data_IF_750136227379
#
_entry.id   IF_750136227379
#
_cell.length_a   1.000
_cell.length_b   1.000
_cell.length_c   1.000
_cell.angle_alpha   90.00
_cell.angle_beta   90.00
_cell.angle_gamma   90.00
#
_symmetry.space_group_name_H-M   'P 1'
#
loop_
_entity.id
_entity.type
_entity.pdbx_description
1 polymer ?
#
# COMPACT_ATOMS: atom_id res chain seq x y z
N UNK A 1 -23.96 -26.59 -3.17
CA UNK A 1 -23.37 -25.66 -3.20
C UNK A 1 -23.30 -24.28 -3.05
N UNK A 2 -22.97 -23.48 -1.67
CA UNK A 2 -23.37 -22.51 -1.37
C UNK A 2 -22.68 -21.66 -2.16
N UNK A 3 -22.55 -20.27 -2.98
CA UNK A 3 -22.00 -19.66 -3.25
C UNK A 3 -21.89 -18.63 -1.85
N UNK A 4 -20.64 -18.30 -1.99
CA UNK A 4 -20.00 -17.64 -0.63
C UNK A 4 -20.55 -16.19 -0.73
N UNK A 5 -21.52 -15.44 0.51
CA UNK A 5 -21.88 -14.63 0.09
C UNK A 5 -21.18 -13.09 -0.05
N UNK A 6 -21.01 -12.60 -1.10
CA UNK A 6 -20.17 -11.42 -1.32
C UNK A 6 -20.48 -10.91 0.23
N UNK A 7 -19.00 -10.53 0.75
CA UNK A 7 -19.39 -9.44 1.85
C UNK A 7 -18.96 -8.27 1.49
N UNK A 8 -20.27 -7.13 1.54
CA UNK A 8 -20.04 -5.73 1.25
C UNK A 8 -18.43 -4.93 1.54
N UNK A 9 -18.45 -4.75 0.41
CA UNK A 9 -17.38 -3.62 0.61
C UNK A 9 -17.20 -2.69 1.97
N UNK A 10 -16.68 -2.85 2.64
CA UNK A 10 -16.60 -1.55 3.99
C UNK A 10 -17.33 -0.32 3.09
N UNK A 11 -17.78 0.85 3.57
CA UNK A 11 -18.05 2.01 3.29
C UNK A 11 -16.42 2.42 2.95
N UNK A 12 -15.85 2.44 2.25
CA UNK A 12 -14.12 3.53 1.84
C UNK A 12 -14.76 5.15 1.85
N UNK A 13 -14.81 5.33 3.30
CA UNK A 13 -15.24 6.98 3.51
C UNK A 13 -14.19 8.11 3.08
N UNK A 14 -13.16 7.85 1.83
CA UNK A 14 -12.71 8.81 1.35
C UNK A 14 -12.76 9.84 1.86
N UNK A 15 -13.57 10.37 1.90
CA UNK A 15 -13.66 12.56 2.26
C UNK A 15 -13.14 12.44 4.01
N UNK A 16 -13.11 11.12 4.56
CA UNK A 16 -12.49 11.46 6.15
C UNK A 16 -11.04 11.11 6.12
N UNK A 17 -10.29 10.59 4.99
CA UNK A 17 -8.84 10.36 5.10
C UNK A 17 -7.98 11.75 4.50
N UNK A 18 -7.76 12.22 5.46
CA UNK A 18 -6.75 13.85 5.17
C UNK A 18 -5.74 13.38 3.99
N UNK A 19 -5.63 14.37 2.93
CA UNK A 19 -4.97 13.80 1.71
C UNK A 19 -5.29 12.61 0.82
N UNK A 20 -5.89 11.82 1.44
CA UNK A 20 -6.46 10.82 0.34
C UNK A 20 -7.44 11.43 -0.90
N UNK A 21 -6.98 10.95 -2.07
CA UNK A 21 -7.27 11.20 -3.62
C UNK A 21 -7.74 10.15 -4.68
N UNK A 22 -7.86 9.23 -4.23
CA UNK A 22 -8.30 8.21 -5.18
C UNK A 22 -9.51 8.67 -5.90
N UNK A 23 -9.30 8.31 -7.34
CA UNK A 23 -10.39 9.06 -8.42
C UNK A 23 -10.48 10.07 -8.71
N UNK A 24 -9.55 11.10 -8.00
CA UNK A 24 -9.81 12.63 -7.91
C UNK A 24 -8.99 12.73 -9.26
N UNK A 25 -9.54 13.70 -10.21
CA UNK A 25 -8.79 14.78 -10.95
C UNK A 25 -7.25 14.71 -10.73
N UNK A 26 -6.97 15.18 -9.32
CA UNK A 26 -5.69 15.73 -9.05
C UNK A 26 -4.93 14.55 -8.64
N UNK A 27 -5.16 13.28 -8.92
CA UNK A 27 -4.20 12.07 -8.53
C UNK A 27 -3.46 12.30 -9.78
N UNK A 28 -2.07 11.93 -9.57
CA UNK A 28 -1.00 11.57 -10.63
C UNK A 28 -2.15 11.03 -11.84
N UNK A 29 -1.32 10.74 -12.77
CA UNK A 29 -1.95 9.87 -13.96
C UNK A 29 -0.39 8.85 -14.32
N UNK A 30 -0.51 7.53 -14.55
CA UNK A 30 0.32 6.24 -15.12
C UNK A 30 0.71 6.72 -15.71
N UNK A 31 1.87 6.65 -15.98
CA UNK A 31 2.56 6.37 -17.59
C UNK A 31 2.48 4.68 -17.83
N UNK A 32 2.21 4.10 -16.82
CA UNK A 32 1.74 2.49 -17.20
C UNK A 32 0.16 2.23 -17.75
N UNK A 33 1.01 1.93 -19.55
CA UNK A 33 -0.97 1.74 -19.97
C UNK A 33 -1.48 0.37 -19.11
N UNK A 34 -2.84 0.38 -19.32
CA UNK A 34 -3.82 -1.17 -18.80
C UNK A 34 -3.28 -2.28 -19.72
N UNK A 35 -2.89 -2.05 -20.46
CA UNK A 35 -1.84 -3.23 -21.57
C UNK A 35 -0.33 -3.90 -20.82
N UNK A 36 0.30 -2.78 -20.79
CA UNK A 36 1.51 -3.14 -19.68
C UNK A 36 1.21 -3.88 -18.33
N UNK A 37 -0.11 -3.64 -17.34
CA UNK A 37 -0.26 -3.73 -16.35
C UNK A 37 -0.84 -5.55 -16.60
N UNK A 38 -1.50 -5.47 -17.54
CA UNK A 38 -2.00 -6.85 -17.97
C UNK A 38 -0.66 -7.83 -18.10
N UNK A 39 0.08 -7.16 -18.96
CA UNK A 39 1.91 -7.90 -18.67
C UNK A 39 2.09 -8.18 -17.86
N UNK A 40 2.06 -7.46 -16.67
CA UNK A 40 3.28 -7.04 -15.66
C UNK A 40 2.08 -8.27 -14.93
N UNK A 41 0.55 -8.16 -14.79
CA UNK A 41 0.11 -9.58 -14.08
C UNK A 41 0.25 -10.73 -14.68
N UNK A 42 0.43 -10.93 -15.82
CA UNK A 42 0.88 -12.23 -16.15
C UNK A 42 2.74 -12.68 -15.89
N UNK A 43 2.99 -11.57 -15.68
CA UNK A 43 4.92 -12.04 -15.06
C UNK A 43 4.51 -12.39 -13.70
N UNK A 44 3.69 -12.21 -12.72
CA UNK A 44 3.14 -11.83 -11.31
C UNK A 44 2.38 -13.34 -10.78
N UNK A 45 1.74 -13.69 -12.23
CA UNK A 45 0.42 -14.91 -11.74
C UNK A 45 -0.20 -14.28 -11.17
N UNK A 46 -0.84 -13.17 -11.58
CA UNK A 46 -1.79 -12.49 -10.56
C UNK A 46 -3.42 -13.00 -11.65
N UNK A 47 -4.07 -13.05 -10.99
CA UNK A 47 -5.30 -13.59 -11.46
C UNK A 47 -6.43 -13.32 -10.98
N UNK A 48 -8.17 -13.37 -11.36
CA UNK A 48 -9.01 -12.97 -11.31
C UNK A 48 -8.78 -14.14 -9.61
N UNK A 49 -8.55 -14.70 -9.37
CA UNK A 49 -8.90 -15.77 -8.27
C UNK A 49 -8.21 -15.26 -7.18
N UNK A 50 -6.75 -14.77 -7.77
CA UNK A 50 -6.30 -13.76 -6.54
C UNK A 50 -7.05 -12.48 -6.17
N UNK A 51 -7.72 -11.90 -6.97
CA UNK A 51 -8.34 -10.43 -6.91
C UNK A 51 -9.48 -11.28 -5.90
N UNK A 52 -10.11 -12.29 -5.96
CA UNK A 52 -11.10 -12.95 -4.75
C UNK A 52 -10.60 -12.74 -3.55
N UNK A 53 -9.70 -13.83 -3.49
CA UNK A 53 -9.19 -13.75 -2.08
C UNK A 53 -8.38 -12.42 -1.30
N UNK A 54 -7.86 -11.62 -2.47
CA UNK A 54 -7.57 -10.41 -1.41
C UNK A 54 -9.28 -9.96 -1.27
N UNK A 55 -10.10 -10.03 -1.86
CA UNK A 55 -11.45 -9.23 -1.25
C UNK A 55 -12.34 -9.75 0.00
N UNK A 56 -11.29 -11.22 0.12
CA UNK A 56 -11.42 -12.38 1.31
C UNK A 56 -11.02 -11.42 2.55
N UNK A 57 -9.56 -11.38 1.88
CA UNK A 57 -8.66 -10.74 3.46
C UNK A 57 -9.21 -9.52 3.56
N UNK A 58 -9.28 -8.28 2.90
CA UNK A 58 -10.04 -7.18 3.09
C UNK A 58 -11.02 -7.51 4.39
N UNK A 59 -12.26 -8.34 3.66
CA UNK A 59 -13.15 -8.92 4.96
C UNK A 59 -12.66 -9.19 6.25
N UNK A 60 -11.44 -10.07 6.45
CA UNK A 60 -10.92 -10.00 7.62
C UNK A 60 -10.04 -8.85 8.35
N UNK A 61 -9.52 -8.24 7.17
CA UNK A 61 -8.45 -6.93 7.73
C UNK A 61 -9.18 -5.88 8.11
N UNK A 62 -10.67 -5.73 7.61
CA UNK A 62 -11.06 -4.60 7.97
C UNK A 62 -11.39 -3.90 8.82
N UNK A 63 -11.81 -4.82 10.37
CA UNK A 63 -11.72 -4.07 11.54
C UNK A 63 -9.99 -4.01 12.25
N UNK A 64 -9.07 -4.38 11.62
CA UNK A 64 -7.47 -4.55 11.88
C UNK A 64 -6.39 -4.04 11.26
N UNK A 65 -7.05 -2.99 10.18
CA UNK A 65 -6.19 -2.14 9.40
C UNK A 65 -5.24 -1.73 10.57
N UNK A 66 -5.96 -0.80 11.56
CA UNK A 66 -5.10 -0.24 12.49
C UNK A 66 -3.79 -1.04 13.00
N UNK A 67 -4.17 -1.64 13.91
CA UNK A 67 -3.02 -3.22 14.48
C UNK A 67 -2.08 -3.29 13.38
N UNK A 68 -2.52 -3.89 12.02
CA UNK A 68 -1.90 -4.27 11.15
C UNK A 68 -0.69 -2.69 10.91
N UNK A 69 -0.99 -1.51 10.49
CA UNK A 69 -0.37 -0.25 10.56
C UNK A 69 0.72 -0.18 11.89
N UNK A 70 0.34 -0.98 12.79
CA UNK A 70 0.75 -0.16 14.30
C UNK A 70 1.77 -0.98 14.30
N UNK A 71 1.65 -2.72 13.67
CA UNK A 71 2.82 -3.71 13.87
C UNK A 71 4.09 -3.32 12.99
N UNK A 72 3.59 -2.57 11.38
CA UNK A 72 4.62 -2.08 10.58
C UNK A 72 5.25 -1.14 11.09
N UNK A 73 4.75 -0.02 11.46
CA UNK A 73 5.31 1.22 12.16
C UNK A 73 6.62 0.96 13.20
N UNK A 74 5.93 0.10 14.10
CA UNK A 74 6.83 -0.40 14.92
C UNK A 74 7.88 -1.22 14.59
N UNK A 75 8.40 -2.05 13.60
CA UNK A 75 9.28 -2.17 12.94
C UNK A 75 10.74 -1.19 12.59
N UNK A 76 9.38 -0.16 11.91
CA UNK A 76 9.84 0.97 11.69
C UNK A 76 10.71 2.18 12.36
N UNK A 77 9.68 2.39 13.42
CA UNK A 77 10.57 2.93 14.67
C UNK A 77 11.37 2.03 15.50
N UNK A 78 11.44 0.94 15.58
CA UNK A 78 12.74 0.11 15.78
C UNK A 78 14.13 0.33 15.28
N UNK A 79 14.03 0.64 14.07
CA UNK A 79 15.35 0.87 12.98
C UNK A 79 15.64 2.51 12.71
N UNK A 80 16.38 3.02 13.17
CA UNK A 80 16.82 4.18 13.36
C UNK A 80 16.80 5.40 12.18
N UNK A 81 17.40 4.12 10.78
CA UNK A 81 17.49 4.54 9.28
C UNK A 81 16.34 4.87 8.70
N UNK A 82 15.34 4.02 8.98
CA UNK A 82 13.27 3.75 8.52
C UNK A 82 12.88 4.79 9.24
N UNK A 83 13.03 5.10 10.67
CA UNK A 83 12.00 6.24 11.34
C UNK A 83 13.07 7.53 10.91
N UNK A 84 14.28 7.78 10.60
CA UNK A 84 14.36 8.87 9.91
C UNK A 84 13.73 9.54 8.96
N UNK A 85 13.11 8.69 8.25
CA UNK A 85 12.21 9.15 6.92
C UNK A 85 10.79 9.95 7.33
N UNK A 86 10.10 9.59 8.79
CA UNK A 86 9.11 10.30 8.97
C UNK A 86 9.10 11.42 10.25
N UNK A 87 10.90 11.66 10.82
CA UNK A 87 11.18 12.38 11.53
C UNK A 87 11.22 13.75 11.16
N UNK A 88 11.05 15.03 12.20
CA UNK A 88 11.92 16.31 11.85
C UNK A 88 13.09 16.37 11.86
N UNK A 89 13.75 17.00 11.44
CA UNK A 89 15.09 17.87 11.74
C UNK A 89 15.74 17.42 12.65
N UNK A 90 15.09 17.66 13.85
CA UNK A 90 15.26 18.05 15.11
C UNK A 90 15.03 16.53 15.48
N UNK A 91 14.72 15.67 15.10
CA UNK A 91 14.82 13.82 15.64
C UNK A 91 13.59 13.78 16.32
N UNK A 92 12.60 15.10 15.61
CA UNK A 92 10.95 14.80 16.97
C UNK A 92 10.13 14.32 15.54
N UNK A 93 9.25 13.20 16.46
CA UNK A 93 7.84 13.01 15.40
C UNK A 93 6.86 14.36 14.95
N UNK A 94 6.44 14.28 13.84
CA UNK A 94 5.29 15.41 13.73
C UNK A 94 3.75 14.43 14.15
N UNK A 95 3.16 14.68 15.25
CA UNK A 95 2.10 13.79 14.93
C UNK A 95 1.23 13.83 14.53
N UNK A 96 0.75 15.28 14.08
CA UNK A 96 -0.25 15.27 12.71
C UNK A 96 0.32 14.79 11.24
N UNK A 97 1.31 14.71 11.11
CA UNK A 97 1.99 14.14 9.74
C UNK A 97 1.70 12.17 10.22
N UNK A 98 2.28 12.14 11.53
CA UNK A 98 1.92 11.00 11.94
C UNK A 98 0.48 9.95 11.75
N UNK A 99 -0.31 10.83 12.13
CA UNK A 99 -1.62 10.26 12.25
C UNK A 99 -2.07 10.64 10.88
N UNK A 100 -2.31 11.36 10.04
CA UNK A 100 -2.32 11.54 8.97
C UNK A 100 -1.87 10.22 7.84
N UNK A 101 -0.98 10.44 7.40
CA UNK A 101 -0.40 8.90 6.94
C UNK A 101 -0.50 7.77 7.65
N UNK A 102 -0.80 7.49 8.76
CA UNK A 102 -1.54 6.55 9.70
C UNK A 102 -2.88 5.92 8.62
N UNK A 103 -3.60 6.79 8.90
CA UNK A 103 -4.77 6.69 8.20
C UNK A 103 -4.88 6.53 6.65
N UNK A 104 -4.17 7.43 5.79
CA UNK A 104 -3.39 6.45 4.71
C UNK A 104 -3.66 5.40 4.49
N UNK A 105 -2.54 4.79 5.18
CA UNK A 105 -1.94 3.46 5.20
C UNK A 105 -2.73 2.61 5.53
N UNK A 106 -4.05 3.24 6.39
CA UNK A 106 -4.83 2.16 7.00
C UNK A 106 -6.04 2.12 5.53
N UNK A 107 -6.07 2.89 4.93
CA UNK A 107 -6.99 3.02 3.98
C UNK A 107 -6.35 1.94 2.57
N UNK A 108 -4.94 2.19 2.75
CA UNK A 108 -4.17 1.71 1.26
C UNK A 108 -4.31 0.07 1.39
N UNK A 109 -4.44 -0.73 2.72
CA UNK A 109 -4.90 -1.79 2.66
C UNK A 109 -6.39 -2.39 2.20
N UNK A 110 -7.57 -1.77 2.67
CA UNK A 110 -8.46 -1.56 1.99
C UNK A 110 -8.28 -1.34 0.32
N UNK A 111 -7.88 -0.27 -0.32
CA UNK A 111 -7.90 0.14 -1.65
C UNK A 111 -7.19 -1.42 -1.88
N UNK A 112 -6.00 -1.83 -1.70
CA UNK A 112 -5.48 -3.30 -2.13
C UNK A 112 -6.27 -4.84 -2.35
N UNK A 113 -7.18 -4.56 -1.27
CA UNK A 113 -7.97 -5.50 -1.01
C UNK A 113 -9.53 -5.44 -2.11
N UNK A 114 -9.71 -4.27 -1.94
CA UNK A 114 -11.83 -4.30 -2.58
C UNK A 114 -11.56 -3.13 -4.18
N UNK A 115 -10.16 -2.26 -4.03
CA UNK A 115 -10.38 -1.30 -5.60
C UNK A 115 -10.38 -2.38 -6.92
N UNK A 116 -11.28 -2.43 -8.11
CA UNK A 116 -10.98 -3.05 -8.77
C UNK A 116 -9.41 -2.45 -9.91
N UNK A 117 -8.47 -3.22 -10.51
CA UNK A 117 -7.65 -2.90 -10.84
C UNK A 117 -7.59 -2.61 -11.76
N UNK A 118 -8.09 -1.00 -12.19
CA UNK A 118 -7.88 -0.80 -13.20
C UNK A 118 -7.60 1.00 -13.47
N UNK A 119 -7.65 1.35 -14.53
CA UNK A 119 -6.98 2.85 -14.70
C UNK A 119 -6.84 3.33 -13.29
N UNK A 120 -8.28 4.06 -12.62
CA UNK A 120 -8.01 4.60 -11.67
C UNK A 120 -7.09 4.04 -10.34
N UNK A 121 -7.03 3.10 -10.31
CA UNK A 121 -5.88 2.17 -9.06
C UNK A 121 -4.77 2.23 -10.18
N UNK A 122 -4.27 1.86 -11.24
CA UNK A 122 -2.83 2.71 -11.80
C UNK A 122 -2.61 3.79 -11.63
N UNK A 123 -3.36 5.02 -11.74
CA UNK A 123 -3.11 6.37 -11.35
C UNK A 123 -3.49 6.20 -9.73
N UNK A 124 -3.62 6.34 -8.95
CA UNK A 124 -3.38 5.83 -7.50
C UNK A 124 -1.72 4.98 -7.01
N UNK A 125 -1.84 4.22 -8.00
CA UNK A 125 -0.42 3.93 -7.76
C UNK A 125 0.62 4.67 -7.74
N UNK A 126 0.68 5.61 -9.15
CA UNK A 126 1.60 6.05 -9.42
C UNK A 126 1.49 7.38 -8.14
N UNK A 127 0.17 8.24 -7.69
CA UNK A 127 -0.05 8.98 -6.64
C UNK A 127 1.10 9.00 -5.62
N UNK A 128 0.39 7.18 -5.35
CA UNK A 128 1.15 7.07 -4.20
C UNK A 128 3.19 6.60 -4.21
N UNK A 129 3.34 6.45 -5.34
CA UNK A 129 4.65 6.42 -5.91
C UNK A 129 4.90 8.09 -5.52
N UNK A 130 4.76 9.00 -6.19
CA UNK A 130 5.50 10.59 -6.28
C UNK A 130 5.14 10.90 -4.40
N UNK A 131 4.12 10.00 -3.43
CA UNK A 131 4.08 10.39 -2.79
C UNK A 131 5.47 10.23 -1.51
N UNK A 132 5.99 8.58 -2.01
CA UNK A 132 7.68 8.42 -1.75
C UNK A 132 8.58 9.22 -1.63
N UNK A 133 8.52 10.12 -3.02
CA UNK A 133 9.63 10.87 -3.69
C UNK A 133 9.35 12.44 -3.34
N UNK A 134 10.46 13.19 -3.70
CA UNK A 134 10.72 14.84 -2.93
C UNK A 134 9.72 15.36 -4.22
N UNK A 135 8.87 14.62 -4.95
CA UNK A 135 7.99 15.30 -5.93
C UNK A 135 6.89 15.50 -5.10
N UNK A 136 6.28 14.90 -4.03
CA UNK A 136 5.25 14.81 -3.03
C UNK A 136 5.61 14.32 -2.05
N UNK A 137 6.07 14.02 -1.11
CA UNK A 137 6.40 13.39 -0.15
C UNK A 137 5.82 14.19 1.18
N UNK A 138 6.37 15.30 1.28
CA UNK A 138 6.44 16.38 2.42
C UNK A 138 5.05 17.39 1.87
N UNK A 139 4.86 17.69 0.76
CA UNK A 139 3.84 18.01 0.30
C UNK A 139 2.38 17.78 0.72
N UNK A 140 2.13 16.83 1.17
CA UNK A 140 0.49 16.54 0.82
C UNK A 140 0.27 16.56 2.34
N UNK A 141 1.20 16.58 3.16
CA UNK A 141 1.04 16.98 4.42
C UNK A 141 1.69 18.37 4.99
N UNK A 142 2.01 19.34 4.15
CA UNK A 142 3.18 20.12 4.90
C UNK A 142 3.49 20.08 5.64
N UNK A 143 4.30 18.78 5.67
CA UNK A 143 5.12 17.88 6.99
C UNK A 143 6.56 18.95 6.29
N UNK A 144 7.92 18.67 7.57
CA UNK A 144 9.23 18.62 7.45
C UNK A 144 10.16 17.54 7.92
N UNK A 145 9.81 16.72 6.53
CA UNK A 145 11.08 15.37 7.31
C UNK A 145 11.83 15.08 5.85
N UNK A 146 12.54 14.52 6.03
CA UNK A 146 13.54 13.70 4.65
C UNK A 146 12.41 13.66 3.72
N UNK A 147 12.82 14.20 2.02
CA UNK A 147 11.75 14.88 1.05
C UNK A 147 11.66 13.57 0.53
N UNK A 148 12.69 12.25 0.49
CA UNK A 148 12.37 11.04 -0.06
C UNK A 148 12.48 9.60 0.71
N UNK A 149 11.77 9.04 0.29
CA UNK A 149 12.17 7.33 1.22
C UNK A 149 13.19 6.67 -0.51
N UNK A 150 14.17 6.38 0.15
CA UNK A 150 15.13 5.71 -1.07
C UNK A 150 14.07 3.73 -1.68
N UNK A 151 13.77 4.03 -2.64
CA UNK A 151 13.13 2.69 -3.45
C UNK A 151 13.98 1.59 -2.96
N UNK A 152 15.27 1.24 -2.39
CA UNK A 152 15.68 0.16 -1.82
C UNK A 152 14.94 -0.37 -0.42
N UNK A 153 14.89 0.44 0.39
CA UNK A 153 14.23 0.61 1.83
C UNK A 153 12.73 0.12 1.10
N UNK A 154 11.75 0.92 0.48
CA UNK A 154 10.24 0.51 0.07
C UNK A 154 10.62 -1.10 -0.24
N UNK A 155 11.48 -1.59 -1.41
CA UNK A 155 11.66 -2.77 -1.64
C UNK A 155 12.09 -3.85 -0.77
N UNK A 156 12.92 -3.39 0.70
CA UNK A 156 13.27 -3.90 1.16
C UNK A 156 12.34 -4.22 2.18
N UNK A 157 11.34 -3.23 2.38
CA UNK A 157 10.47 -3.26 3.47
C UNK A 157 9.27 -4.23 3.20
N UNK A 158 8.82 -4.42 1.98
CA UNK A 158 7.96 -5.19 1.50
C UNK A 158 7.86 -6.54 2.11
N UNK A 159 9.65 -7.12 2.15
CA UNK A 159 9.79 -8.21 2.98
C UNK A 159 8.80 -8.28 4.43
N UNK A 160 8.58 -7.60 5.14
CA UNK A 160 8.32 -6.97 6.56
C UNK A 160 6.55 -7.15 6.07
N UNK A 161 6.11 -6.50 5.07
CA UNK A 161 4.64 -6.12 4.93
C UNK A 161 4.09 -7.65 4.59
N UNK A 162 4.84 -8.70 3.61
CA UNK A 162 4.80 -10.14 3.14
C UNK A 162 5.02 -11.10 4.07
N UNK A 163 5.75 -10.60 5.44
CA UNK A 163 6.32 -11.62 5.77
C UNK A 163 4.86 -12.36 6.64
N UNK A 164 4.97 -14.49 6.64
CA UNK A 164 3.86 -14.83 6.95
C UNK A 164 3.48 -14.94 8.45
N UNK A 165 4.65 -14.40 9.35
CA UNK A 165 4.41 -14.51 10.57
C UNK A 165 3.90 -13.39 11.02
N UNK A 166 3.59 -12.22 10.38
CA UNK A 166 3.03 -10.69 10.21
C UNK A 166 1.70 -11.18 10.23
N UNK A 167 1.42 -11.48 8.64
CA UNK A 167 0.14 -11.60 7.82
C UNK A 167 -0.94 -12.31 8.58
N UNK A 168 -0.29 -13.88 8.25
CA UNK A 168 -1.30 -14.99 8.44
C UNK A 168 -1.86 -14.87 9.95
N UNK A 169 -1.62 -14.21 11.13
CA UNK A 169 -2.41 -13.96 12.52
C UNK A 169 -3.42 -13.43 12.24
N UNK A 170 -3.37 -12.34 11.52
CA UNK A 170 -4.44 -11.31 10.85
C UNK A 170 -5.23 -11.71 9.91
N UNK A 171 -4.91 -12.72 9.26
CA UNK A 171 -5.66 -13.26 8.19
C UNK A 171 -6.51 -14.47 8.67
N UNK A 172 -6.37 -14.87 10.11
CA UNK A 172 -6.57 -16.34 10.79
C UNK A 172 -8.15 -16.04 11.46
N UNK A 173 -7.98 -14.52 11.77
CA UNK A 173 -9.02 -14.51 12.65
C UNK A 173 -10.14 -14.70 13.16
N UNK A 174 -11.36 -15.44 11.75
CA UNK A 174 -12.63 -14.97 11.33
C UNK A 174 -12.31 -16.56 11.07
N UNK A 175 -11.67 -17.79 11.36
CA UNK A 175 -11.70 -19.08 11.73
C UNK A 175 -11.80 -19.77 10.40
N UNK A 176 -11.01 -19.17 9.67
CA UNK A 176 -10.56 -19.90 7.87
C UNK A 176 -9.54 -20.88 8.24
N UNK A 177 -10.41 -21.74 7.23
CA UNK A 177 -9.35 -22.91 6.98
C UNK A 177 -8.01 -22.59 6.54
N UNK A 178 -6.64 -23.36 7.47
CA UNK A 178 -5.41 -23.10 6.85
C UNK A 178 -5.22 -22.44 5.33
N UNK A 179 -5.80 -23.63 4.73
CA UNK A 179 -5.77 -23.12 2.99
C UNK A 179 -6.10 -21.68 2.85
N UNK A 180 -7.20 -20.93 2.74
CA UNK A 180 -7.77 -20.12 2.46
C UNK A 180 -6.73 -19.06 3.12
N UNK A 181 -6.53 -18.87 4.28
CA UNK A 181 -5.20 -18.02 4.86
C UNK A 181 -4.20 -18.11 3.65
N UNK A 182 -4.17 -19.48 3.31
CA UNK A 182 -2.53 -19.34 2.21
C UNK A 182 -2.86 -18.61 1.39
N UNK A 183 -3.78 -18.98 0.57
CA UNK A 183 -4.41 -18.45 -0.31
C UNK A 183 -4.75 -16.63 -0.59
N UNK A 184 -5.71 -16.66 0.60
CA UNK A 184 -5.01 -14.91 1.10
C UNK A 184 -4.44 -14.26 1.15
N UNK A 185 -2.87 -14.97 1.93
CA UNK A 185 -1.75 -14.39 1.89
C UNK A 185 -0.73 -14.46 0.72
N UNK A 186 -1.19 -15.56 0.09
CA UNK A 186 -0.06 -15.28 -1.30
C UNK A 186 -0.72 -14.14 -2.54
N UNK A 187 -2.13 -14.13 -2.53
CA UNK A 187 -2.99 -12.84 -3.91
C UNK A 187 -2.00 -11.43 -2.75
N UNK A 188 -2.19 -11.78 -1.38
CA UNK A 188 -1.46 -10.26 -0.68
C UNK A 188 -0.24 -9.66 -1.30
N UNK A 189 0.80 -11.21 -1.27
CA UNK A 189 2.00 -10.98 -1.55
C UNK A 189 2.09 -10.71 -3.10
N UNK A 190 1.50 -11.35 -3.84
CA UNK A 190 1.57 -10.90 -5.77
C UNK A 190 0.68 -9.46 -5.60
N UNK A 191 -0.16 -9.04 -4.50
CA UNK A 191 -0.07 -7.87 -4.84
C UNK A 191 0.74 -6.58 -4.35
N UNK A 192 1.65 -7.14 -3.58
CA UNK A 192 2.48 -6.25 -3.32
C UNK A 192 3.92 -5.77 -4.20
N UNK A 193 3.90 -6.99 -4.69
CA UNK A 193 5.27 -7.02 -5.77
C UNK A 193 4.77 -6.61 -7.19
N UNK A 194 3.63 -6.23 -7.23
CA UNK A 194 3.07 -5.91 -8.40
C UNK A 194 2.65 -3.66 -7.76
N UNK A 195 2.47 -3.84 -6.92
CA UNK A 195 2.68 -2.25 -6.62
C UNK A 195 3.84 -2.08 -6.49
N UNK A 196 5.26 -2.43 -5.95
CA UNK A 196 6.47 -2.22 -6.23
C UNK A 196 6.98 -1.64 -6.89
N UNK A 197 6.64 -2.94 -7.98
CA UNK A 197 6.94 -2.80 -9.63
C UNK A 197 6.17 -1.25 -10.14
N UNK A 198 4.98 -1.08 -10.05
CA UNK A 198 4.56 0.41 -10.17
C UNK A 198 5.53 1.02 -9.10
N UNK A 199 5.70 1.44 -8.12
CA UNK A 199 6.15 2.47 -7.44
C UNK A 199 7.94 2.65 -7.77
N UNK A 200 8.26 1.48 -8.38
CA UNK A 200 9.34 2.06 -9.25
C UNK A 200 10.20 3.36 -10.44
N UNK A 201 8.27 3.29 -10.77
CA UNK A 201 8.42 3.96 -11.79
C UNK A 201 9.45 5.44 -12.04
N UNK A 202 8.43 6.10 -11.08
CA UNK A 202 8.96 7.70 -10.59
C UNK A 202 10.94 7.38 -10.21
N UNK A 203 11.02 6.54 -9.74
CA UNK A 203 12.53 6.59 -9.39
C UNK A 203 13.61 6.22 -10.26
N UNK A 204 13.17 5.52 -11.81
CA UNK A 204 13.74 5.61 -12.96
C UNK A 204 13.73 6.36 -14.02
N UNK A 205 13.05 7.28 -13.66
CA UNK A 205 12.79 8.67 -14.39
C UNK A 205 13.66 9.56 -13.48
N UNK A 206 15.08 10.00 -14.45
CA UNK A 206 16.13 10.97 -14.51
C UNK A 206 15.34 12.77 -13.83
N UNK A 207 14.51 12.71 -14.26
CA UNK A 207 13.61 14.17 -14.82
C UNK A 207 12.69 14.15 -13.03
N UNK A 208 12.14 13.23 -12.86
CA UNK A 208 11.39 13.19 -11.59
C UNK A 208 12.39 13.37 -10.00
N UNK A 209 12.85 12.12 -10.09
CA UNK A 209 13.65 11.90 -9.05
C UNK A 209 15.15 11.26 -9.48
N UNK A 210 16.15 12.47 -9.39
CA UNK A 210 17.60 12.35 -9.81
C UNK A 210 17.85 11.72 -7.95
N UNK A 211 18.62 11.06 -8.44
CA UNK A 211 19.46 10.52 -6.91
C UNK A 211 18.88 9.88 -5.96
N UNK A 212 17.03 9.03 -6.36
CA UNK A 212 16.61 8.81 -5.14
C UNK A 212 16.75 7.55 -5.17
N UNK A 213 17.82 6.52 -5.41
CA UNK A 213 17.99 5.24 -5.36
C UNK A 213 17.93 4.54 -4.07
#
# INVERSE_FOLDING_TARGET
>A
MNKPQMATAPKLVADEVPGYNYGSPRAAKSPITTREFERLKQSAGFTEDDQRWLQMAGAVLGDQTKEVVNRWRGVIAGLPHLAAYSLRPDGQKDPRYSERSGLRFEQWILDTCFRPYDQQWLDYQQEMALRHTSVKKNKTDSAVSAPTIHLRHIIAFTAVMTDPEIMKPFLSVQSHRPEEVEKMHRAWCKSLFLQIALWSEPYTNPQLAPNEW
#
